data_IF_974954580311
#
_entry.id   IF_974954580311
#
_cell.length_a   1.000
_cell.length_b   1.000
_cell.length_c   1.000
_cell.angle_alpha   90.00
_cell.angle_beta   90.00
_cell.angle_gamma   90.00
#
_symmetry.space_group_name_H-M   'P 1'
#
loop_
_entity.id
_entity.type
_entity.pdbx_description
1 polymer ?
#
# COMPACT_ATOMS: atom_id res chain seq x y z
N UNK A 1 -36.31 -3.79 24.61
CA UNK A 1 -36.88 -3.43 23.53
C UNK A 1 -35.29 -3.49 22.18
N UNK A 2 -34.81 -4.33 22.45
CA UNK A 2 -33.39 -4.72 21.09
C UNK A 2 -34.16 -6.01 20.89
N UNK A 3 -35.23 -6.52 20.68
CA UNK A 3 -35.57 -7.77 20.07
C UNK A 3 -36.51 -7.46 19.29
N UNK A 4 -37.45 -6.20 19.58
CA UNK A 4 -38.45 -5.70 18.80
C UNK A 4 -37.69 -5.47 17.15
N UNK A 5 -36.42 -5.17 17.21
CA UNK A 5 -35.57 -4.38 16.09
C UNK A 5 -34.70 -5.67 15.22
N UNK A 6 -34.88 -6.77 15.83
CA UNK A 6 -33.98 -8.03 14.94
C UNK A 6 -35.05 -8.41 14.39
N UNK A 7 -36.49 -8.43 15.07
CA UNK A 7 -37.54 -9.07 13.99
C UNK A 7 -37.70 -8.31 12.68
N UNK A 8 -37.57 -7.78 12.55
CA UNK A 8 -38.47 -6.73 11.73
C UNK A 8 -37.13 -6.95 10.55
N UNK A 9 -35.74 -6.81 10.79
CA UNK A 9 -34.52 -7.22 9.47
C UNK A 9 -34.99 -8.63 8.94
N UNK A 10 -35.32 -9.21 9.66
CA UNK A 10 -35.48 -10.69 8.94
C UNK A 10 -36.89 -10.94 8.40
N UNK A 11 -37.29 -10.48 8.22
CA UNK A 11 -38.66 -10.78 7.98
C UNK A 11 -38.65 -10.13 6.25
N UNK A 12 -37.65 -9.38 6.28
CA UNK A 12 -37.67 -8.99 4.39
C UNK A 12 -36.65 -9.33 3.26
N UNK A 13 -36.04 -10.28 4.12
CA UNK A 13 -35.20 -11.09 2.85
C UNK A 13 -36.00 -12.44 2.37
N UNK A 14 -36.83 -12.63 1.79
CA UNK A 14 -37.54 -13.54 0.99
C UNK A 14 -36.69 -13.48 -0.70
N UNK A 15 -35.70 -14.22 -0.55
CA UNK A 15 -34.91 -14.90 -1.72
C UNK A 15 -36.11 -15.90 -2.21
N UNK A 16 -36.66 -16.12 -3.13
CA UNK A 16 -37.41 -17.29 -4.04
C UNK A 16 -36.43 -18.58 -4.71
N UNK A 17 -36.23 -19.38 -4.28
CA UNK A 17 -35.37 -20.59 -4.75
C UNK A 17 -34.88 -21.58 -4.19
N UNK A 18 -35.11 -21.52 -2.18
CA UNK A 18 -34.21 -22.57 -1.94
C UNK A 18 -34.99 -23.36 -0.96
N UNK A 19 -35.46 -24.69 -1.49
CA UNK A 19 -35.53 -25.65 -0.95
C UNK A 19 -34.82 -25.90 0.34
N UNK A 20 -35.49 -26.61 1.42
CA UNK A 20 -34.63 -26.96 2.09
C UNK A 20 -34.19 -28.66 2.12
N UNK A 21 -32.71 -28.68 1.57
CA UNK A 21 -32.47 -30.21 1.83
C UNK A 21 -31.61 -30.33 2.81
N UNK A 22 -32.22 -31.91 3.55
CA UNK A 22 -32.15 -32.24 4.93
C UNK A 22 -30.84 -32.66 4.95
N UNK A 23 -29.86 -32.69 4.06
CA UNK A 23 -28.22 -33.46 4.02
C UNK A 23 -27.26 -32.28 4.92
N UNK A 24 -27.56 -31.16 4.57
CA UNK A 24 -26.84 -30.09 5.49
C UNK A 24 -26.55 -30.08 7.06
N UNK A 25 -26.73 -30.66 7.89
CA UNK A 25 -26.78 -30.95 9.13
C UNK A 25 -25.56 -31.71 9.49
N UNK A 26 -25.03 -32.96 8.99
CA UNK A 26 -23.66 -33.19 8.82
C UNK A 26 -22.30 -33.14 8.50
N UNK A 27 -22.27 -31.76 7.84
CA UNK A 27 -21.21 -31.20 7.36
C UNK A 27 -20.34 -30.34 8.50
N UNK A 28 -21.27 -29.90 9.58
CA UNK A 28 -20.66 -28.59 10.04
C UNK A 28 -20.06 -29.12 11.45
N UNK A 29 -20.05 -30.74 11.85
CA UNK A 29 -19.14 -30.82 13.05
C UNK A 29 -17.77 -30.98 12.56
N UNK A 30 -17.07 -31.00 11.61
CA UNK A 30 -15.62 -31.55 11.27
C UNK A 30 -15.09 -29.81 12.13
N UNK A 31 -14.11 -30.36 13.18
CA UNK A 31 -13.19 -29.54 13.73
C UNK A 31 -12.11 -28.35 12.49
N UNK A 32 -11.93 -27.22 12.35
CA UNK A 32 -11.61 -26.69 11.37
C UNK A 32 -10.13 -27.30 11.98
N UNK A 33 -9.18 -27.80 10.13
CA UNK A 33 -7.60 -28.31 10.41
C UNK A 33 -7.35 -27.23 11.23
N UNK A 34 -6.18 -28.12 12.37
CA UNK A 34 -5.26 -27.55 13.34
C UNK A 34 -4.15 -26.26 12.14
N UNK A 35 -4.28 -25.12 12.35
CA UNK A 35 -3.80 -24.50 11.66
C UNK A 35 -2.06 -24.58 12.07
N UNK A 36 -1.59 -25.36 13.33
CA UNK A 36 -0.12 -25.67 13.70
C UNK A 36 0.78 -26.40 12.72
N UNK A 37 0.70 -26.23 11.74
CA UNK A 37 1.29 -26.94 10.69
C UNK A 37 2.21 -25.95 9.50
N UNK A 38 1.54 -24.75 9.39
CA UNK A 38 1.96 -23.52 8.67
C UNK A 38 2.60 -22.62 8.68
N UNK A 39 2.72 -22.75 10.38
CA UNK A 39 3.86 -22.12 11.60
C UNK A 39 5.10 -22.54 12.01
N UNK A 40 5.29 -23.68 11.65
CA UNK A 40 6.65 -24.53 12.06
C UNK A 40 7.63 -24.99 10.71
N UNK A 41 7.54 -24.13 10.06
CA UNK A 41 9.02 -24.43 8.71
C UNK A 41 9.24 -22.86 9.14
N UNK A 42 10.39 -23.10 9.80
CA UNK A 42 11.97 -22.36 9.64
C UNK A 42 11.71 -21.05 9.35
N UNK A 43 11.30 -20.03 10.15
CA UNK A 43 11.88 -18.54 10.34
C UNK A 43 13.30 -19.08 11.07
N UNK A 44 14.27 -19.33 10.36
CA UNK A 44 15.55 -18.84 11.27
C UNK A 44 15.81 -17.27 11.61
N UNK A 45 15.34 -16.88 13.15
CA UNK A 45 15.55 -15.27 12.90
C UNK A 45 17.35 -14.82 12.74
N UNK A 46 17.82 -16.30 12.77
CA UNK A 46 19.28 -15.58 12.26
C UNK A 46 20.05 -15.70 10.95
N UNK A 47 19.15 -15.37 9.81
CA UNK A 47 19.14 -14.21 8.63
C UNK A 47 20.16 -12.86 9.18
N UNK A 48 20.89 -12.66 9.82
CA UNK A 48 21.97 -11.77 9.86
C UNK A 48 21.93 -10.97 8.85
N UNK A 49 21.42 -10.38 8.24
CA UNK A 49 21.73 -9.45 7.04
C UNK A 49 22.90 -8.68 8.14
N UNK A 50 24.31 -8.33 7.67
CA UNK A 50 25.47 -7.99 8.04
C UNK A 50 24.56 -6.67 8.73
N UNK A 51 25.41 -6.81 9.96
CA UNK A 51 25.31 -6.24 10.77
C UNK A 51 25.83 -4.68 10.53
N UNK A 52 25.21 -3.47 10.75
CA UNK A 52 25.41 -2.11 10.62
C UNK A 52 26.54 -1.68 10.91
N UNK A 53 27.71 -1.46 10.52
CA UNK A 53 28.91 -0.87 11.16
C UNK A 53 28.25 0.84 10.86
N UNK A 54 28.65 1.31 12.44
CA UNK A 54 27.91 2.47 12.76
C UNK A 54 28.92 3.70 11.69
N UNK A 55 29.23 3.58 10.85
CA UNK A 55 29.88 4.20 9.65
C UNK A 55 30.07 4.11 8.34
N UNK A 56 28.87 4.07 7.95
CA UNK A 56 28.58 4.32 6.59
C UNK A 56 28.40 5.74 6.01
N UNK A 57 29.16 5.79 5.24
CA UNK A 57 29.60 7.17 4.39
C UNK A 57 28.22 7.31 3.76
N UNK A 58 27.22 8.39 3.80
CA UNK A 58 26.44 8.54 2.93
C UNK A 58 26.69 8.94 1.40
N UNK A 59 26.19 8.82 0.26
CA UNK A 59 26.63 9.15 -0.91
C UNK A 59 25.08 10.00 -1.12
N UNK A 60 25.91 11.16 -1.59
CA UNK A 60 24.58 12.13 -2.19
C UNK A 60 24.52 12.37 -3.74
N UNK A 61 23.39 11.87 -4.42
CA UNK A 61 23.08 11.61 -6.12
C UNK A 61 22.26 12.62 -6.35
N UNK A 62 22.59 13.36 -7.49
CA UNK A 62 21.76 14.63 -8.34
C UNK A 62 20.35 13.55 -8.28
N UNK A 63 19.19 13.76 -8.68
CA UNK A 63 18.25 13.79 -8.67
C UNK A 63 18.14 12.67 -10.27
N UNK A 64 18.87 13.05 -11.37
CA UNK A 64 19.10 12.20 -12.53
C UNK A 64 20.15 11.14 -12.49
N UNK A 65 20.93 11.55 -11.72
CA UNK A 65 22.24 9.96 -11.35
C UNK A 65 20.82 8.70 -10.25
N UNK A 66 20.19 9.25 -9.24
CA UNK A 66 19.47 8.34 -8.99
C UNK A 66 18.15 7.81 -9.89
N UNK A 67 17.38 8.77 -10.88
CA UNK A 67 16.57 8.13 -11.85
C UNK A 67 17.50 7.09 -12.48
N UNK A 68 18.74 7.24 -13.36
CA UNK A 68 19.69 6.34 -13.76
C UNK A 68 19.85 4.95 -13.18
N UNK A 69 20.36 5.52 -11.93
CA UNK A 69 20.32 4.17 -10.85
C UNK A 69 19.20 3.28 -10.79
N UNK A 70 18.32 3.98 -10.43
CA UNK A 70 16.94 3.10 -10.24
C UNK A 70 16.76 2.32 -11.15
N UNK A 71 16.58 3.04 -12.91
CA UNK A 71 16.34 2.77 -14.08
C UNK A 71 17.06 1.64 -14.68
N UNK A 72 18.56 1.52 -14.56
CA UNK A 72 19.57 0.78 -14.80
C UNK A 72 19.48 -0.88 -13.80
N UNK A 73 19.20 -0.43 -12.64
CA UNK A 73 19.08 -1.75 -11.72
C UNK A 73 17.65 -2.60 -12.26
N UNK A 74 16.37 -1.85 -12.53
CA UNK A 74 15.45 -2.38 -12.95
C UNK A 74 15.45 -2.99 -14.19
N UNK A 75 16.12 -2.86 -15.21
CA UNK A 75 16.72 -3.09 -16.46
C UNK A 75 17.50 -4.38 -16.57
N UNK A 76 18.66 -4.13 -15.82
CA UNK A 76 19.42 -4.78 -15.34
C UNK A 76 19.02 -6.35 -14.25
N UNK A 77 17.84 -6.28 -13.62
CA UNK A 77 17.13 -7.23 -13.19
C UNK A 77 16.35 -7.82 -14.19
N UNK A 78 16.02 -7.40 -15.29
CA UNK A 78 14.83 -7.80 -16.35
C UNK A 78 13.80 -7.74 -16.39
N UNK A 79 13.86 -5.76 -15.78
CA UNK A 79 12.37 -5.37 -16.38
C UNK A 79 12.19 -4.61 -17.72
N UNK A 80 11.21 -5.00 -18.15
CA UNK A 80 11.24 -4.24 -19.95
C UNK A 80 11.28 -2.52 -19.55
N UNK A 81 11.85 -2.18 -20.67
CA UNK A 81 12.14 -0.31 -20.42
C UNK A 81 10.87 0.57 -20.44
N UNK A 82 9.88 -0.08 -21.06
CA UNK A 82 8.66 0.37 -20.59
C UNK A 82 7.97 0.16 -19.41
N UNK A 83 8.18 -0.81 -18.70
CA UNK A 83 7.49 -0.82 -17.17
C UNK A 83 8.43 -0.44 -16.17
N UNK A 84 9.65 -0.30 -16.32
CA UNK A 84 10.53 0.51 -15.67
C UNK A 84 10.41 2.22 -15.40
N UNK A 85 10.04 2.48 -16.47
CA UNK A 85 9.85 3.87 -16.57
C UNK A 85 8.97 4.85 -15.61
N UNK A 86 7.90 4.57 -15.48
CA UNK A 86 7.11 4.44 -14.70
C UNK A 86 7.08 4.18 -13.01
N UNK A 87 7.72 3.00 -12.74
CA UNK A 87 8.32 2.44 -11.69
C UNK A 87 9.70 3.22 -11.36
N UNK A 88 10.98 3.64 -12.05
CA UNK A 88 11.60 4.61 -12.13
C UNK A 88 11.18 5.71 -11.25
N UNK A 89 10.06 6.55 -11.47
CA UNK A 89 9.42 7.57 -11.17
C UNK A 89 8.48 7.43 -9.60
N UNK A 90 8.10 6.44 -9.63
CA UNK A 90 7.92 6.28 -8.43
C UNK A 90 8.48 5.84 -7.34
N UNK A 91 9.69 5.42 -7.73
CA UNK A 91 10.68 4.91 -6.14
C UNK A 91 11.50 6.52 -6.35
N UNK A 92 11.72 7.47 -7.26
CA UNK A 92 12.52 8.66 -7.24
C UNK A 92 11.94 9.56 -6.50
N UNK A 93 10.28 9.87 -6.59
CA UNK A 93 9.19 10.07 -6.22
C UNK A 93 9.46 9.91 -4.71
N UNK A 94 9.65 9.04 -4.43
CA UNK A 94 9.62 8.24 -2.89
C UNK A 94 10.73 8.77 -2.12
N UNK A 95 12.00 8.90 -2.98
CA UNK A 95 13.32 9.17 -2.96
C UNK A 95 13.36 10.93 -2.06
N UNK A 96 12.78 11.74 -3.18
CA UNK A 96 12.34 13.16 -3.18
C UNK A 96 11.44 13.81 -1.84
N UNK A 97 10.66 12.62 -1.05
CA UNK A 97 9.82 13.29 -0.20
C UNK A 97 10.19 12.81 1.20
N UNK A 98 11.48 11.75 1.19
CA UNK A 98 11.87 11.90 2.04
C UNK A 98 11.81 10.88 2.86
N UNK A 99 10.96 9.48 1.89
CA UNK A 99 10.43 8.09 2.45
C UNK A 99 11.56 7.08 2.75
N UNK A 100 12.67 7.61 3.14
CA UNK A 100 13.88 6.79 2.75
C UNK A 100 13.49 4.59 3.43
N UNK A 101 12.78 4.63 3.98
CA UNK A 101 12.20 3.29 4.54
C UNK A 101 11.21 2.70 3.01
N UNK A 102 10.95 3.08 1.72
CA UNK A 102 10.13 2.67 0.45
C UNK A 102 10.42 3.04 -0.65
N UNK A 103 11.80 3.62 -0.73
CA UNK A 103 12.86 3.66 -2.18
C UNK A 103 13.49 2.86 -2.31
N UNK A 104 14.94 3.60 -2.42
CA UNK A 104 15.59 2.57 -2.54
C UNK A 104 16.29 1.05 -1.81
N UNK A 105 15.57 1.88 -0.55
CA UNK A 105 15.97 0.00 0.45
C UNK A 105 14.58 -0.37 0.17
N UNK A 106 13.98 -0.86 -0.75
CA UNK A 106 13.13 -1.75 -1.13
C UNK A 106 13.66 -2.34 -2.79
N UNK A 107 14.20 -1.65 -3.47
CA UNK A 107 14.65 -1.40 -4.65
C UNK A 107 15.52 -3.14 -5.17
N UNK A 108 16.30 -3.01 -4.26
CA UNK A 108 16.73 -4.73 -3.95
C UNK A 108 16.40 -5.67 -3.72
N UNK A 109 14.83 -5.70 -3.29
CA UNK A 109 13.88 -6.59 -3.17
C UNK A 109 13.09 -6.34 -4.45
N UNK A 110 12.96 -5.76 -4.99
CA UNK A 110 12.59 -5.70 -6.12
C UNK A 110 13.52 -6.01 -7.71
N UNK A 111 14.75 -6.24 -7.08
CA UNK A 111 15.56 -6.62 -8.26
C UNK A 111 15.79 -8.03 -8.04
N UNK A 112 15.81 -8.81 -6.53
CA UNK A 112 15.88 -10.02 -6.22
C UNK A 112 14.47 -11.10 -6.63
N UNK A 113 13.13 -9.98 -6.07
CA UNK A 113 12.25 -10.91 -7.28
C UNK A 113 11.73 -11.01 -8.85
N UNK A 114 12.72 -10.02 -9.08
CA UNK A 114 12.37 -10.12 -10.97
C UNK A 114 13.39 -11.62 -11.01
N UNK A 115 14.66 -11.73 -10.67
CA UNK A 115 16.16 -12.36 -10.76
C UNK A 115 15.54 -14.11 -10.17
N UNK A 116 14.84 -14.11 -9.38
CA UNK A 116 14.02 -15.23 -9.01
C UNK A 116 12.98 -15.72 -9.65
N UNK A 117 12.59 -14.67 -10.36
CA UNK A 117 11.25 -15.18 -11.40
C UNK A 117 9.60 -14.82 -10.21
N UNK A 118 9.72 -14.44 -9.23
CA UNK A 118 8.48 -14.35 -8.59
C UNK A 118 7.86 -12.59 -8.77
N UNK A 119 8.91 -12.02 -8.84
CA UNK A 119 7.39 -11.06 -10.24
C UNK A 119 7.92 -11.36 -11.53
N UNK A 120 7.26 -11.25 -12.60
CA UNK A 120 7.73 -10.64 -14.10
C UNK A 120 7.54 -9.19 -14.37
N UNK A 121 8.85 -8.78 -14.42
CA UNK A 121 9.43 -7.35 -14.83
C UNK A 121 8.77 -6.67 -16.41
N UNK A 122 8.04 -8.28 -17.46
CA UNK A 122 7.68 -7.96 -18.67
C UNK A 122 6.55 -7.97 -19.44
N UNK A 123 5.95 -8.23 -18.42
CA UNK A 123 4.38 -8.60 -18.64
C UNK A 123 3.50 -7.23 -19.18
N UNK A 124 2.89 -7.47 -20.04
CA UNK A 124 1.97 -5.79 -20.36
C UNK A 124 0.48 -6.43 -19.44
N UNK A 125 -0.20 -5.47 -18.78
CA UNK A 125 -1.43 -5.99 -18.30
C UNK A 125 -2.13 -5.72 -18.95
N UNK A 126 -3.79 -6.52 -18.83
CA UNK A 126 -4.67 -6.84 -19.54
C UNK A 126 -5.60 -6.21 -18.58
N UNK A 127 -6.30 -4.84 -19.43
CA UNK A 127 -7.57 -4.45 -18.90
C UNK A 127 -8.84 -4.96 -19.42
N UNK A 128 -9.54 -4.94 -18.65
CA UNK A 128 -11.21 -5.19 -18.97
C UNK A 128 -11.90 -3.80 -18.65
N UNK A 129 -12.77 -3.60 -19.44
CA UNK A 129 -13.64 -2.35 -19.21
C UNK A 129 -14.70 -2.86 -19.45
N UNK A 130 -15.37 -3.71 -17.35
CA UNK A 130 -16.18 -3.94 -17.15
C UNK A 130 -17.77 -3.13 -17.33
N UNK A 131 -17.80 -2.03 -17.42
CA UNK A 131 -18.18 -0.62 -17.75
C UNK A 131 -18.20 0.63 -18.18
N UNK A 132 -18.78 1.17 -18.84
CA UNK A 132 -18.12 2.91 -18.85
C UNK A 132 -17.33 3.76 -17.80
N UNK A 133 -17.17 3.16 -16.30
CA UNK A 133 -16.59 3.82 -15.33
C UNK A 133 -16.14 2.75 -14.73
N UNK A 134 -16.13 1.26 -14.87
CA UNK A 134 -15.57 0.31 -13.93
C UNK A 134 -14.38 -0.47 -14.80
N UNK A 135 -13.23 -0.58 -14.75
CA UNK A 135 -12.31 -1.31 -15.12
C UNK A 135 -11.60 -2.47 -13.81
N UNK A 136 -11.01 -3.48 -14.58
CA UNK A 136 -10.28 -4.08 -13.79
C UNK A 136 -9.13 -4.29 -14.92
N UNK A 137 -7.84 -4.30 -13.45
CA UNK A 137 -6.47 -4.57 -14.39
C UNK A 137 -5.73 -6.16 -13.35
N UNK A 138 -5.75 -6.62 -14.84
CA UNK A 138 -4.52 -7.89 -14.25
C UNK A 138 -3.50 -7.87 -14.85
N UNK A 139 -2.61 -7.53 -13.54
CA UNK A 139 -1.46 -6.85 -13.63
C UNK A 139 -0.22 -8.65 -14.07
N UNK A 140 -1.07 -9.72 -14.25
CA UNK A 140 -0.17 -11.11 -14.78
C UNK A 140 1.21 -11.52 -13.79
N UNK A 141 0.95 -10.93 -12.60
CA UNK A 141 1.96 -11.44 -11.39
C UNK A 141 3.51 -10.28 -11.99
N UNK A 142 2.89 -9.43 -12.52
CA UNK A 142 3.85 -7.88 -12.89
C UNK A 142 3.98 -7.23 -12.16
N UNK A 143 4.40 -5.82 -11.96
CA UNK A 143 4.57 -4.76 -11.25
C UNK A 143 3.30 -4.14 -11.34
N UNK A 144 2.63 -3.87 -9.97
CA UNK A 144 1.57 -2.94 -9.60
C UNK A 144 1.55 -1.87 -10.55
N UNK A 145 2.79 -1.00 -10.69
CA UNK A 145 2.98 0.09 -11.02
C UNK A 145 2.71 0.27 -12.86
N UNK A 146 3.30 -0.35 -13.52
CA UNK A 146 2.94 -0.54 -15.06
C UNK A 146 1.74 -0.51 -15.04
N UNK A 147 1.07 -1.47 -14.12
CA UNK A 147 -0.30 -2.04 -14.32
C UNK A 147 -1.53 -0.90 -14.06
N UNK A 148 -1.10 -0.45 -13.08
CA UNK A 148 -1.82 1.19 -12.06
C UNK A 148 -1.65 2.49 -13.44
N UNK A 149 -0.59 2.55 -13.87
CA UNK A 149 -0.43 3.64 -15.21
C UNK A 149 -1.36 3.55 -16.19
N UNK A 150 -1.34 2.05 -16.92
CA UNK A 150 -1.76 1.51 -17.78
C UNK A 150 -3.07 1.75 -17.40
N UNK A 151 -4.38 0.97 -16.33
CA UNK A 151 -5.08 1.69 -15.94
C UNK A 151 -6.09 2.95 -16.00
N UNK A 152 -4.75 3.38 -15.33
CA UNK A 152 -4.81 5.29 -15.21
C UNK A 152 -5.43 5.90 -16.56
N UNK A 153 -5.30 5.10 -17.89
CA UNK A 153 -5.17 5.84 -19.16
C UNK A 153 -6.39 5.99 -19.69
N UNK A 154 -7.46 4.97 -18.72
CA UNK A 154 -9.12 4.61 -18.86
C UNK A 154 -9.65 5.20 -17.89
N UNK A 155 -8.69 5.15 -16.62
CA UNK A 155 -10.13 6.33 -15.29
C UNK A 155 -10.23 7.31 -15.74
N UNK A 156 -8.95 7.87 -15.84
CA UNK A 156 -8.93 9.11 -15.80
C UNK A 156 -9.90 10.06 -16.82
N UNK A 157 -10.31 9.70 -18.37
CA UNK A 157 -10.85 10.57 -19.58
C UNK A 157 -12.26 9.74 -18.79
N UNK A 158 -12.68 8.46 -18.51
CA UNK A 158 -14.09 8.23 -17.71
C UNK A 158 -14.56 8.73 -16.59
N UNK A 159 -13.33 9.09 -15.40
CA UNK A 159 -14.17 10.14 -14.91
C UNK A 159 -14.56 11.41 -15.30
N UNK A 160 -13.47 12.36 -16.01
CA UNK A 160 -13.88 13.65 -16.14
C UNK A 160 -15.54 13.31 -16.98
N UNK A 161 -15.51 12.36 -18.21
CA UNK A 161 -17.15 12.25 -19.26
C UNK A 161 -18.07 12.05 -17.85
N UNK A 162 -17.57 11.14 -17.02
CA UNK A 162 -18.97 10.11 -16.80
C UNK A 162 -19.53 11.03 -14.91
N UNK A 163 -18.10 11.57 -14.39
CA UNK A 163 -18.16 12.33 -12.99
C UNK A 163 -17.39 11.52 -11.98
N UNK A 164 -17.52 10.40 -12.70
CA UNK A 164 -16.81 9.14 -10.89
C UNK A 164 -16.07 8.10 -12.45
N UNK A 165 -14.90 7.53 -11.96
CA UNK A 165 -14.73 6.24 -12.13
C UNK A 165 -14.06 5.14 -11.21
N UNK A 166 -13.67 4.00 -11.40
CA UNK A 166 -13.17 3.14 -10.54
C UNK A 166 -12.82 1.93 -11.57
N UNK A 167 -11.20 2.11 -10.53
CA UNK A 167 -10.10 0.50 -11.18
C UNK A 167 -9.71 -0.32 -10.11
N UNK A 168 -9.78 -1.65 -10.21
CA UNK A 168 -9.33 -2.29 -9.53
C UNK A 168 -7.86 -3.25 -10.25
N UNK A 169 -6.75 -3.73 -9.16
CA UNK A 169 -6.15 -4.07 -10.00
C UNK A 169 -5.68 -5.65 -9.18
N UNK A 170 -5.45 -6.80 -9.59
CA UNK A 170 -5.18 -8.45 -9.13
C UNK A 170 -4.05 -8.84 -9.80
N UNK A 171 -3.76 -9.70 -8.82
CA UNK A 171 -2.55 -10.91 -9.65
C UNK A 171 -1.26 -9.50 -9.82
N UNK A 172 -1.23 -8.66 -8.76
CA UNK A 172 -0.45 -7.36 -8.96
C UNK A 172 0.80 -7.78 -7.66
N UNK A 173 1.64 -6.73 -7.63
CA UNK A 173 2.90 -6.38 -6.68
C UNK A 173 2.76 -5.47 -5.78
N UNK A 174 3.18 -5.19 -4.74
CA UNK A 174 3.66 -4.26 -3.85
C UNK A 174 3.53 -2.55 -4.97
N UNK A 175 2.71 -1.68 -4.39
CA UNK A 175 2.12 -0.63 -4.89
C UNK A 175 3.38 0.58 -4.45
N UNK A 176 4.18 0.44 -3.99
CA UNK A 176 4.96 1.01 -3.27
C UNK A 176 4.37 2.23 -2.13
N UNK A 177 4.35 3.88 -2.31
CA UNK A 177 3.93 4.65 -2.01
C UNK A 177 2.50 4.99 -2.01
N UNK A 178 1.47 4.92 -1.83
CA UNK A 178 0.04 5.18 -2.81
C UNK A 178 -0.30 6.53 -3.20
N UNK A 179 0.63 7.67 -2.68
CA UNK A 179 0.43 8.90 -2.86
C UNK A 179 0.96 9.08 -4.20
N UNK A 180 2.23 8.51 -4.64
CA UNK A 180 2.36 9.17 -5.96
C UNK A 180 1.07 8.94 -7.33
N UNK A 181 0.81 7.82 -6.62
CA UNK A 181 -0.27 7.33 -7.36
C UNK A 181 -1.96 8.52 -7.65
N UNK A 182 -2.38 8.28 -6.12
CA UNK A 182 -3.22 9.40 -5.98
C UNK A 182 -2.63 10.69 -6.41
N UNK A 183 -1.35 11.03 -6.36
CA UNK A 183 -1.30 12.58 -6.18
C UNK A 183 -1.31 12.91 -7.85
N UNK A 184 -0.76 11.36 -8.95
CA UNK A 184 -1.09 11.78 -10.13
C UNK A 184 -2.55 12.03 -11.08
N UNK A 185 -3.40 11.33 -10.20
CA UNK A 185 -4.68 11.42 -10.69
C UNK A 185 -5.01 13.11 -9.73
N UNK A 186 -4.61 13.88 -8.93
CA UNK A 186 -4.92 14.86 -8.68
C UNK A 186 -4.36 15.91 -9.69
N UNK A 187 -3.04 15.64 -10.12
CA UNK A 187 -2.46 16.53 -10.98
C UNK A 187 -3.26 16.78 -12.16
N UNK A 188 -3.92 15.31 -12.60
CA UNK A 188 -5.23 15.26 -13.40
C UNK A 188 -6.19 16.11 -13.46
N UNK A 189 -6.42 17.11 -12.00
CA UNK A 189 -7.81 17.65 -12.01
C UNK A 189 -8.99 16.96 -11.22
N UNK A 190 -8.46 15.86 -10.82
CA UNK A 190 -9.38 14.55 -9.88
C UNK A 190 -9.16 14.47 -8.91
N UNK A 191 -10.44 14.52 -7.64
CA UNK A 191 -10.22 13.90 -6.74
C UNK A 191 -10.24 12.61 -6.78
N UNK A 192 -8.70 11.97 -5.89
CA UNK A 192 -8.82 11.01 -6.07
C UNK A 192 -8.48 9.99 -4.52
N UNK A 193 -8.61 8.38 -4.67
CA UNK A 193 -8.68 7.63 -3.86
C UNK A 193 -7.94 6.65 -3.85
N UNK A 194 -7.13 5.98 -3.25
CA UNK A 194 -6.56 5.33 -3.48
C UNK A 194 -6.16 3.77 -1.83
N UNK A 195 -6.07 2.70 -2.45
CA UNK A 195 -5.88 1.13 -1.15
C UNK A 195 -5.26 0.16 -1.50
N UNK A 196 -4.23 -0.20 -1.05
CA UNK A 196 -3.67 -1.40 -1.31
C UNK A 196 -3.64 -2.52 -0.27
N UNK A 197 -4.22 -4.29 -0.19
CA UNK A 197 -4.10 -4.75 0.89
C UNK A 197 -2.73 -5.47 0.83
N UNK A 198 -1.61 -6.08 2.27
CA UNK A 198 -0.58 -6.27 2.36
C UNK A 198 -0.37 -7.22 2.86
N UNK A 199 0.35 -8.53 3.42
CA UNK A 199 0.40 -9.55 4.18
C UNK A 199 0.19 -9.16 5.58
N UNK A 200 -0.16 -9.96 6.19
CA UNK A 200 -0.94 -9.96 7.57
C UNK A 200 -0.24 -9.47 8.64
N UNK A 201 -0.43 -8.16 9.54
CA UNK A 201 0.45 -7.73 10.25
C UNK A 201 -0.22 -7.09 11.63
N UNK A 202 -1.54 -6.95 11.81
CA UNK A 202 -2.54 -6.71 11.98
C UNK A 202 -3.79 -7.56 12.75
N UNK A 203 -4.20 -8.04 14.38
CA UNK A 203 -4.58 -8.64 14.98
C UNK A 203 -6.18 -8.01 14.87
N UNK A 204 -7.26 -9.13 14.75
CA UNK A 204 -8.79 -8.27 15.04
C UNK A 204 -8.70 -7.89 16.58
N UNK A 205 -9.86 -6.74 17.00
CA UNK A 205 -10.05 -6.74 18.30
C UNK A 205 -10.58 -7.72 19.52
N UNK A 206 -9.51 -8.26 20.47
CA UNK A 206 -9.43 -9.39 21.16
C UNK A 206 -8.76 -10.69 20.79
N UNK A 207 -8.31 -10.55 19.46
CA UNK A 207 -7.31 -11.86 19.47
C UNK A 207 -5.98 -11.48 19.13
N UNK A 208 -5.04 -12.31 18.58
CA UNK A 208 -3.85 -11.91 18.85
C UNK A 208 -3.22 -12.47 17.61
N UNK A 209 -3.77 -13.12 16.46
CA UNK A 209 -3.13 -13.73 15.35
C UNK A 209 -3.69 -12.81 14.46
N UNK A 210 -2.56 -12.19 13.38
CA UNK A 210 -2.81 -11.22 12.72
C UNK A 210 -3.30 -11.78 11.50
N UNK A 211 -4.72 -10.86 10.99
CA UNK A 211 -5.71 -11.43 9.64
C UNK A 211 -5.19 -10.29 8.87
N UNK A 212 -5.08 -9.19 9.02
CA UNK A 212 -5.23 -8.39 7.83
C UNK A 212 -3.73 -7.20 7.88
N UNK A 213 -3.09 -6.76 6.65
CA UNK A 213 -2.01 -6.16 6.81
C UNK A 213 -1.96 -4.79 7.62
N UNK A 214 -0.97 -4.05 6.77
CA UNK A 214 -0.66 -2.42 7.49
C UNK A 214 -2.03 -1.39 6.42
N UNK A 215 -2.46 -2.28 5.32
CA UNK A 215 -3.69 -2.03 4.80
C UNK A 215 -3.88 -0.96 4.18
N UNK A 216 -2.79 0.49 3.90
CA UNK A 216 -2.69 1.43 3.52
C UNK A 216 -4.01 2.31 2.52
N UNK A 217 -4.16 3.82 2.86
CA UNK A 217 -5.20 4.53 1.89
C UNK A 217 -4.02 5.61 1.63
N UNK A 218 -4.60 6.19 0.30
CA UNK A 218 -4.31 7.56 0.03
C UNK A 218 -5.24 7.97 -0.31
N UNK A 219 -5.66 9.27 0.27
CA UNK A 219 -6.41 10.57 -1.22
C UNK A 219 -5.61 11.76 -1.47
N UNK A 220 -6.40 12.25 -2.32
CA UNK A 220 -5.60 13.49 -3.12
C UNK A 220 -6.89 14.23 -3.43
N UNK A 221 -6.40 15.55 -3.21
CA UNK A 221 -7.29 16.76 -3.27
C UNK A 221 -6.69 17.17 -4.29
N UNK A 222 -7.53 17.69 -5.29
CA UNK A 222 -6.59 18.65 -6.70
C UNK A 222 -6.70 20.26 -6.79
N UNK A 223 -5.43 21.01 -6.54
CA UNK A 223 -5.73 22.10 -6.95
C UNK A 223 -5.67 22.57 -8.46
N UNK A 224 -5.90 23.87 -8.94
CA UNK A 224 -5.98 24.48 -9.92
C UNK A 224 -4.47 24.53 -10.99
N UNK A 225 -4.78 24.46 -12.25
CA UNK A 225 -3.50 24.25 -12.71
C UNK A 225 -2.41 23.12 -12.43
N UNK A 226 -3.29 22.16 -12.33
CA UNK A 226 -2.49 20.88 -12.00
C UNK A 226 -1.60 20.37 -10.51
N UNK A 227 -1.83 21.56 -9.86
CA UNK A 227 -1.42 21.36 -8.23
C UNK A 227 -1.99 20.47 -7.74
N UNK A 228 -1.67 20.15 -6.93
CA UNK A 228 -2.56 18.85 -5.30
C UNK A 228 -2.49 20.02 -3.94
N UNK A 229 -3.62 20.45 -3.96
CA UNK A 229 -4.46 21.08 -2.67
C UNK A 229 -3.76 20.68 -0.97
N UNK A 230 -3.79 19.20 -0.62
CA UNK A 230 -3.01 18.23 0.02
C UNK A 230 -3.24 16.65 -0.25
N UNK A 231 -2.38 15.98 0.03
CA UNK A 231 -2.43 14.57 -0.05
C UNK A 231 -2.39 13.74 1.17
N UNK A 232 -3.04 12.93 1.22
CA UNK A 232 -2.89 12.28 2.62
C UNK A 232 -2.66 10.39 1.91
N UNK A 233 -1.49 9.92 3.14
CA UNK A 233 -0.77 9.12 2.45
C UNK A 233 -0.07 8.00 3.73
N UNK A 234 -1.07 7.10 4.11
CA UNK A 234 -0.89 6.39 5.62
C UNK A 234 -1.43 5.65 5.79
N UNK A 235 -0.47 4.36 6.22
CA UNK A 235 -1.48 3.10 6.95
C UNK A 235 -2.29 3.46 7.79
N UNK A 236 -3.47 2.21 8.17
CA UNK A 236 -4.04 2.00 9.32
C UNK A 236 -3.45 1.63 10.66
N UNK A 237 -1.92 1.65 10.58
CA UNK A 237 -1.30 1.48 11.98
C UNK A 237 -0.96 2.54 12.40
N UNK A 238 -0.47 2.96 13.75
CA UNK A 238 0.06 3.67 14.43
C UNK A 238 1.31 4.39 14.11
N UNK A 239 1.95 3.15 13.43
CA UNK A 239 3.52 3.15 12.81
C UNK A 239 3.32 2.11 11.32
N UNK A 240 4.46 2.88 10.56
CA UNK A 240 5.01 1.48 9.13
C UNK A 240 5.33 0.77 9.23
N UNK A 241 5.12 -0.62 9.24
CA UNK A 241 5.95 -2.33 9.64
C UNK A 241 7.67 -1.83 8.92
N UNK A 242 7.27 -0.41 8.21
CA UNK A 242 9.34 -0.79 8.06
C UNK A 242 9.88 0.13 9.03
N UNK A 243 8.89 0.59 9.94
CA UNK A 243 9.27 1.78 10.88
C UNK A 243 10.00 0.57 11.98
N UNK A 244 8.74 -0.39 12.37
CA UNK A 244 9.36 -1.62 13.44
C UNK A 244 10.67 -2.52 13.05
N UNK A 245 10.62 -2.85 11.66
CA UNK A 245 11.84 -3.34 11.37
C UNK A 245 13.23 -2.43 11.56
N UNK A 246 13.44 -1.04 11.05
CA UNK A 246 14.13 -0.31 11.22
C UNK A 246 14.41 -0.37 13.33
N UNK A 247 13.91 -0.44 13.45
CA UNK A 247 14.03 -0.41 15.38
C UNK A 247 14.48 -1.45 15.73
N UNK A 248 14.30 -2.48 15.10
CA UNK A 248 15.21 -3.96 14.98
C UNK A 248 16.66 -3.90 14.83
N UNK A 249 16.65 -3.37 13.45
CA UNK A 249 17.98 -3.09 13.00
C UNK A 249 18.75 -2.11 13.45
N UNK A 250 18.34 -0.97 13.98
CA UNK A 250 18.91 -0.19 15.10
C UNK A 250 19.58 -0.74 16.29
N UNK A 251 18.72 -2.03 16.83
CA UNK A 251 18.46 -2.23 18.20
C UNK A 251 18.18 -1.38 19.06
N UNK A 252 17.43 -0.57 18.56
CA UNK A 252 16.53 0.31 19.40
C UNK A 252 14.73 0.24 20.00
N UNK A 253 14.30 0.26 21.27
CA UNK A 253 13.09 0.08 21.63
C UNK A 253 12.41 0.93 21.43
N UNK A 254 10.81 0.19 20.59
CA UNK A 254 9.84 1.25 20.43
C UNK A 254 8.92 1.69 21.66
N UNK A 255 8.05 2.52 21.67
CA UNK A 255 6.76 2.96 22.31
C UNK A 255 5.97 2.23 22.48
N UNK A 256 5.25 1.92 23.91
CA UNK A 256 4.26 0.80 24.04
C UNK A 256 3.31 1.72 23.22
N UNK A 257 2.36 0.79 22.87
CA UNK A 257 1.17 1.32 21.87
C UNK A 257 1.60 1.05 20.33
N UNK A 258 2.54 0.53 19.91
CA UNK A 258 3.04 0.83 18.05
C UNK A 258 2.96 -0.68 18.00
N UNK A 259 3.19 -1.71 19.11
CA UNK A 259 2.72 -3.48 18.90
C UNK A 259 2.80 -4.19 20.11
N UNK A 260 1.64 -5.13 19.82
CA UNK A 260 1.88 -6.11 20.65
C UNK A 260 2.65 -7.53 20.56
N UNK A 261 2.88 -7.89 21.34
CA UNK A 261 3.73 -9.20 21.71
C UNK A 261 2.83 -10.42 21.07
N UNK A 262 3.25 -12.00 21.00
CA UNK A 262 2.80 -13.34 20.39
C UNK A 262 1.16 -13.20 21.51
N UNK A 263 1.88 -13.31 22.92
CA UNK A 263 0.35 -12.90 23.73
C UNK A 263 -0.68 -12.38 23.60
N UNK A 264 -0.66 -11.04 22.97
CA UNK A 264 -1.54 -9.57 22.43
C UNK A 264 -1.40 -8.67 23.54
N UNK A 265 -0.09 -8.57 24.44
CA UNK A 265 0.08 -7.50 25.21
C UNK A 265 1.25 -6.58 24.36
N UNK A 266 0.87 -5.31 25.11
CA UNK A 266 1.61 -3.68 24.73
C UNK A 266 2.97 -4.46 25.02
N UNK A 267 3.94 -4.16 24.17
CA UNK A 267 5.19 -4.62 24.33
C UNK A 267 5.99 -3.11 23.79
N UNK A 268 7.17 -2.97 23.82
CA UNK A 268 8.44 -1.98 23.80
C UNK A 268 9.30 -2.45 23.13
N UNK A 269 9.67 -3.94 22.36
CA UNK A 269 10.23 -5.01 22.00
C UNK A 269 10.07 -4.92 20.35
N UNK A 270 11.02 -4.26 19.59
CA UNK A 270 10.46 -4.20 17.91
C UNK A 270 10.60 -5.23 18.05
N UNK A 271 11.62 -6.78 18.00
CA UNK A 271 10.90 -7.78 17.30
C UNK A 271 9.93 -9.03 17.92
N UNK A 272 9.53 -8.74 19.07
CA UNK A 272 8.49 -9.33 19.70
C UNK A 272 7.21 -8.87 19.14
N UNK A 273 6.94 -7.05 18.48
CA UNK A 273 6.57 -6.76 18.17
C UNK A 273 6.03 -7.12 16.35
N UNK A 274 7.12 -7.69 15.55
CA UNK A 274 7.38 -8.40 14.34
C UNK A 274 6.89 -9.63 14.29
N UNK A 275 7.14 -10.27 15.02
CA UNK A 275 6.44 -11.75 15.34
C UNK A 275 5.08 -11.85 15.98
N UNK A 276 4.83 -10.73 16.75
CA UNK A 276 3.32 -10.38 17.36
C UNK A 276 2.13 -9.88 16.22
N UNK A 277 1.73 -8.31 16.72
CA UNK A 277 0.75 -7.78 15.86
C UNK A 277 1.38 -6.21 16.73
N UNK A 278 1.45 -5.49 15.23
CA UNK A 278 1.17 -3.74 14.65
C UNK A 278 -0.21 -3.69 15.62
N UNK A 279 -0.33 -2.13 16.11
CA UNK A 279 -1.34 -2.08 16.86
C UNK A 279 -1.85 -1.28 15.76
N UNK A 280 -3.49 -1.39 15.47
CA UNK A 280 -4.31 -0.06 14.60
C UNK A 280 -4.24 1.09 15.32
N UNK A 281 -4.10 2.03 14.34
CA UNK A 281 -4.44 3.62 14.74
C UNK A 281 -6.34 4.04 15.21
N UNK A 282 -5.83 4.75 16.46
CA UNK A 282 -6.96 4.96 16.90
C UNK A 282 -8.06 3.28 17.48
N UNK A 283 -6.76 2.36 17.82
CA UNK A 283 -7.40 1.18 17.59
C UNK A 283 -8.29 0.62 17.47
N UNK A 284 -9.95 0.09 17.64
CA UNK A 284 -10.81 0.04 16.63
C UNK A 284 -11.28 0.39 15.33
N UNK A 285 -11.31 1.53 15.59
CA UNK A 285 -11.50 2.56 14.30
C UNK A 285 -10.78 2.01 13.26
N UNK A 286 -9.21 2.07 13.78
CA UNK A 286 -8.17 1.97 12.49
C UNK A 286 -8.28 0.58 12.36
N UNK A 287 -8.54 -0.40 13.00
CA UNK A 287 -8.96 -1.98 12.62
C UNK A 287 -9.94 -1.89 11.40
N UNK A 288 -10.99 -1.62 11.64
CA UNK A 288 -12.33 -1.42 10.94
C UNK A 288 -12.08 -0.58 9.52
N UNK A 289 -11.20 0.46 9.11
CA UNK A 289 -10.45 1.07 7.90
C UNK A 289 -9.41 0.26 7.41
N UNK A 290 -8.52 -0.56 8.32
CA UNK A 290 -8.26 -1.71 7.51
C UNK A 290 -9.09 -3.14 7.16
N UNK A 291 -10.05 -3.10 7.66
CA UNK A 291 -11.08 -4.26 7.19
C UNK A 291 -11.59 -3.52 5.77
N UNK A 292 -12.35 -2.56 5.25
CA UNK A 292 -12.59 -1.74 4.33
C UNK A 292 -11.61 -1.59 3.14
N UNK A 293 -10.14 -1.72 3.45
CA UNK A 293 -9.08 -1.66 2.81
C UNK A 293 -9.37 -3.39 2.19
N UNK A 294 -9.12 -3.79 3.30
CA UNK A 294 -9.06 -5.86 2.95
C UNK A 294 -10.41 -6.01 1.88
N UNK A 295 -11.56 -5.67 2.36
CA UNK A 295 -12.72 -5.62 1.35
C UNK A 295 -12.37 -5.37 -0.20
N UNK A 296 -11.85 -4.04 -0.40
CA UNK A 296 -11.87 -3.09 -1.48
C UNK A 296 -11.11 -3.88 -1.84
N UNK A 297 -9.71 -4.33 -1.47
CA UNK A 297 -8.33 -4.54 -2.18
C UNK A 297 -8.52 -6.53 -2.25
N UNK A 298 -8.90 -7.08 -1.66
CA UNK A 298 -9.13 -8.28 -1.89
C UNK A 298 -10.43 -8.44 -2.71
N UNK A 299 -11.75 -8.96 -1.73
CA UNK A 299 -12.99 -9.29 -2.32
C UNK A 299 -13.42 -8.92 -3.54
N UNK A 300 -13.27 -7.38 -3.78
CA UNK A 300 -13.88 -6.95 -4.91
C UNK A 300 -12.99 -7.16 -6.19
N UNK A 301 -11.61 -7.18 -6.03
CA UNK A 301 -10.68 -6.95 -7.12
C UNK A 301 -10.61 -8.04 -7.10
N UNK A 302 -11.04 -9.72 -6.51
CA UNK A 302 -10.72 -10.78 -7.16
C UNK A 302 -9.16 -11.06 -6.51
N UNK A 303 -8.38 -10.18 -6.03
CA UNK A 303 -7.13 -10.70 -5.59
C UNK A 303 -7.32 -11.53 -3.94
N UNK A 304 -5.61 -12.02 -3.96
CA UNK A 304 -5.78 -12.98 -2.18
C UNK A 304 -5.94 -11.84 -1.16
N UNK A 305 -6.51 -12.69 0.10
CA UNK A 305 -6.42 -11.89 1.38
C UNK A 305 -5.21 -11.65 1.36
N UNK A 306 -4.82 -10.54 2.05
CA UNK A 306 -3.80 -10.80 3.18
C UNK A 306 -2.87 -11.92 3.90
N UNK A 307 -3.76 -12.87 4.12
CA UNK A 307 -3.00 -14.20 4.80
C UNK A 307 -3.61 -15.16 3.44
N UNK A 308 -3.22 -15.03 2.33
CA UNK A 308 -3.19 -16.36 1.44
C UNK A 308 -2.42 -15.19 0.52
N UNK A 309 -1.69 -14.22 1.09
CA UNK A 309 -0.60 -13.67 0.09
C UNK A 309 0.62 -14.20 -0.15
N UNK A 310 1.82 -14.53 -0.95
CA UNK A 310 3.22 -14.35 -0.24
C UNK A 310 3.82 -13.12 0.01
N UNK A 311 4.84 -14.01 1.01
CA UNK A 311 6.12 -13.07 1.95
C UNK A 311 6.41 -11.89 0.60
N UNK A 312 6.51 -10.58 1.15
CA UNK A 312 7.19 -9.72 0.76
C UNK A 312 8.81 -9.99 0.97
N UNK A 313 8.87 -10.01 2.12
CA UNK A 313 10.45 -10.68 2.79
C UNK A 313 11.37 -11.35 2.07
N UNK A 314 10.64 -12.70 1.57
CA UNK A 314 11.61 -13.77 0.73
C UNK A 314 12.04 -13.60 -0.36
N UNK A 315 12.73 -13.57 -0.58
CA UNK A 315 13.44 -14.02 -2.53
C UNK A 315 12.21 -14.12 -3.53
N UNK A 316 12.36 -15.84 -3.02
CA UNK A 316 11.52 -16.51 -3.77
C UNK A 316 10.25 -16.83 -3.42
N UNK A 317 9.09 -18.43 -3.75
CA UNK A 317 8.51 -18.48 -3.66
C UNK A 317 7.13 -18.16 -4.19
N UNK A 318 5.79 -17.81 -3.64
CA UNK A 318 4.64 -17.99 -4.08
C UNK A 318 4.82 -16.02 -4.45
N UNK A 319 4.07 -15.71 -5.81
CA UNK A 319 3.42 -14.13 -5.85
C UNK A 319 3.01 -13.78 -4.87
N UNK A 320 3.30 -12.35 -4.76
CA UNK A 320 2.66 -11.53 -3.54
C UNK A 320 1.15 -11.54 -3.94
N UNK A 321 0.97 -10.99 -5.25
CA UNK A 321 -0.78 -11.36 -5.27
C UNK A 321 -1.33 -9.94 -4.48
N UNK A 322 -1.05 -8.93 -4.57
CA UNK A 322 -1.76 -7.95 -3.92
C UNK A 322 -2.76 -7.16 -4.45
N UNK A 323 -4.01 -6.75 -3.69
CA UNK A 323 -5.05 -6.33 -5.01
C UNK A 323 -4.76 -4.59 -4.54
N UNK A 324 -5.30 -3.63 -5.47
CA UNK A 324 -5.24 -2.53 -5.51
C UNK A 324 -6.79 -1.75 -5.76
N UNK A 325 -7.54 -1.06 -5.19
CA UNK A 325 -8.50 0.28 -5.32
C UNK A 325 -8.17 1.46 -5.80
N UNK A 326 -8.69 1.94 -7.17
CA UNK A 326 -8.68 3.54 -7.63
C UNK A 326 -9.96 3.97 -7.63
N UNK A 327 -10.44 5.02 -7.08
CA UNK A 327 -11.62 5.98 -7.33
C UNK A 327 -11.29 7.07 -7.83
N UNK A 328 -11.71 7.89 -8.59
CA UNK A 328 -11.18 9.42 -9.64
C UNK A 328 -13.01 10.11 -9.83
N UNK A 329 -12.85 10.95 -9.09
CA UNK A 329 -13.73 11.79 -9.40
C UNK A 329 -13.87 13.06 -9.73
N UNK A 330 -14.50 13.38 -10.77
CA UNK A 330 -14.53 14.85 -11.30
C UNK A 330 -15.69 16.00 -10.58
N UNK A 331 -14.17 16.50 -9.50
CA UNK A 331 -14.93 17.14 -8.92
C UNK A 331 -16.33 18.53 -8.94
N UNK A 332 -15.36 19.16 -10.30
CA UNK A 332 -16.01 20.37 -10.74
C UNK A 332 -17.47 20.08 -10.92
N UNK A 333 -18.16 18.71 -11.71
CA UNK A 333 -19.24 18.43 -11.61
C UNK A 333 -20.20 18.13 -10.72
N UNK A 334 -19.31 17.14 -9.71
CA UNK A 334 -20.36 17.00 -8.22
C UNK A 334 -20.67 18.63 -7.43
N UNK A 335 -19.81 19.22 -7.68
CA UNK A 335 -19.92 20.54 -6.75
C UNK A 335 -21.05 21.41 -7.13
N UNK A 336 -21.32 21.44 -8.52
CA UNK A 336 -22.07 22.55 -9.09
C UNK A 336 -20.59 23.49 -9.43
N UNK A 337 -19.17 23.72 -9.30
CA UNK A 337 -18.53 24.23 -9.59
C UNK A 337 -17.20 25.48 -8.53
N UNK A 338 -18.56 24.85 -7.49
CA UNK A 338 -17.75 25.66 -6.38
C UNK A 338 -16.32 25.04 -5.52
N UNK A 339 -16.05 23.91 -5.91
CA UNK A 339 -15.30 22.92 -5.43
C UNK A 339 -13.73 23.38 -5.02
N UNK A 340 -13.31 24.36 -5.68
CA UNK A 340 -11.87 24.92 -5.97
C UNK A 340 -12.30 25.89 -4.86
N UNK A 341 -12.66 26.90 -4.72
CA UNK A 341 -13.66 28.02 -3.26
C UNK A 341 -13.31 27.50 -2.25
N UNK A 342 -14.33 26.14 -1.84
CA UNK A 342 -14.35 25.44 -1.05
C UNK A 342 -12.89 24.78 -0.39
N UNK A 343 -12.47 24.26 -1.35
CA UNK A 343 -11.02 23.82 -1.16
C UNK A 343 -10.09 25.27 -0.40
N UNK A 344 -10.32 26.04 -1.26
CA UNK A 344 -9.52 26.99 -0.75
C UNK A 344 -9.64 27.83 0.68
N UNK A 345 -10.90 27.39 1.08
CA UNK A 345 -11.19 28.43 2.36
C UNK A 345 -11.37 26.94 3.28
N UNK A 346 -11.22 25.91 3.40
CA UNK A 346 -10.65 24.69 3.53
C UNK A 346 -9.58 24.87 4.52
N UNK A 347 -8.27 24.88 3.17
CA UNK A 347 -6.87 25.23 3.34
C UNK A 347 -6.22 26.32 4.05
N UNK A 348 -7.23 27.28 3.98
CA UNK A 348 -7.07 28.70 4.46
C UNK A 348 -7.61 28.31 6.16
N UNK A 349 -8.56 27.72 6.68
CA UNK A 349 -9.13 27.31 7.69
C UNK A 349 -8.15 26.36 8.73
N UNK A 350 -7.40 26.13 8.21
CA UNK A 350 -6.28 25.26 8.43
C UNK A 350 -5.01 25.94 8.71
N UNK A 351 -4.36 26.51 7.94
CA UNK A 351 -3.38 27.48 7.51
C UNK A 351 -3.19 28.94 8.45
N UNK A 352 -4.20 29.41 8.46
CA UNK A 352 -4.16 30.51 9.18
C UNK A 352 -3.71 30.15 10.82
N UNK A 353 -4.03 28.99 11.17
CA UNK A 353 -3.86 28.73 12.78
C UNK A 353 -1.91 28.56 12.62
N UNK A 354 -1.50 29.10 13.58
CA UNK A 354 0.17 29.56 14.28
C UNK A 354 0.45 27.59 14.70
N UNK A 355 1.48 27.50 13.40
CA UNK A 355 2.36 26.45 13.88
C UNK A 355 1.56 24.83 13.10
N UNK A 356 0.22 24.79 12.71
CA UNK A 356 -0.15 23.95 11.41
C UNK A 356 0.58 23.57 10.13
N UNK A 357 0.14 22.33 9.20
CA UNK A 357 0.46 22.26 8.43
C UNK A 357 -0.59 21.38 7.49
N UNK A 358 -0.79 21.34 6.12
CA UNK A 358 -1.53 20.49 5.61
C UNK A 358 -0.62 19.20 5.17
N UNK A 359 -1.45 18.24 5.04
CA UNK A 359 -0.92 17.03 4.88
C UNK A 359 -0.37 17.14 3.95
N UNK A 360 0.81 16.09 3.95
CA UNK A 360 2.05 15.99 2.50
C UNK A 360 3.31 17.71 2.64
N UNK A 361 3.02 18.42 3.46
CA UNK A 361 3.97 19.59 3.56
C UNK A 361 4.88 19.55 3.41
N UNK A 362 5.41 18.50 4.85
CA UNK A 362 6.71 17.49 5.31
C UNK A 362 7.41 17.29 3.75
N UNK A 363 6.33 16.53 2.98
CA UNK A 363 7.09 15.98 1.69
C UNK A 363 7.68 16.75 0.99
N UNK A 364 7.34 17.83 0.95
CA UNK A 364 6.99 18.88 0.05
C UNK A 364 7.95 19.14 0.28
N UNK A 365 8.70 20.42 1.59
CA UNK A 365 9.53 20.42 1.80
C UNK A 365 11.20 19.78 1.85
N UNK A 366 10.57 18.44 1.54
CA UNK A 366 12.12 17.53 1.55
C UNK A 366 12.37 17.48 0.18
N UNK A 367 11.37 17.52 -0.86
CA UNK A 367 11.28 17.18 -1.99
C UNK A 367 12.03 18.67 -2.51
N UNK A 368 12.19 19.85 -2.26
CA UNK A 368 12.68 21.64 -2.65
C UNK A 368 14.25 21.51 -2.24
N UNK A 369 14.38 20.69 -1.05
CA UNK A 369 15.65 20.01 -0.08
C UNK A 369 16.46 19.33 -0.76
N UNK A 370 15.95 18.35 -0.86
CA UNK A 370 16.75 17.28 -2.01
C UNK A 370 16.91 17.29 -3.30
N UNK A 371 15.89 18.01 -3.37
CA UNK A 371 16.71 18.67 -5.11
C UNK A 371 17.90 19.59 -5.26
N UNK A 372 18.02 20.42 -4.05
CA UNK A 372 19.01 21.46 -3.95
C UNK A 372 20.40 20.84 -3.77
N UNK A 373 19.85 19.76 -2.22
CA UNK A 373 21.38 18.73 -1.84
C UNK A 373 21.54 17.42 -2.22
N UNK A 374 21.11 16.86 -3.16
CA UNK A 374 21.27 15.26 -3.54
C UNK A 374 20.51 14.52 -2.70
N UNK A 375 19.95 13.43 -3.11
CA UNK A 375 19.62 12.85 -2.09
C UNK A 375 20.68 11.65 -1.28
N UNK A 376 20.46 11.20 -0.32
CA UNK A 376 21.19 10.61 0.55
C UNK A 376 20.83 9.18 -0.05
N UNK A 377 22.42 8.25 -0.10
CA UNK A 377 22.31 6.91 -0.11
C UNK A 377 23.48 6.62 -0.09
N UNK A 378 23.14 5.32 1.25
CA UNK A 378 24.00 4.21 2.04
C UNK A 378 25.10 3.83 0.83
N UNK A 379 26.54 3.93 0.81
CA UNK A 379 27.08 3.57 -0.08
C UNK A 379 27.40 1.65 -0.43
N UNK A 380 26.88 0.86 0.79
CA UNK A 380 26.95 -0.16 0.88
C UNK A 380 25.13 -0.71 -0.19
N UNK A 381 24.39 0.29 -0.20
CA UNK A 381 23.00 -0.06 -0.90
C UNK A 381 23.49 0.43 -2.23
N UNK A 382 24.20 1.43 -2.44
CA UNK A 382 24.60 2.04 -3.89
C UNK A 382 25.24 0.88 -4.58
N UNK A 383 26.43 0.59 -4.18
CA UNK A 383 27.41 -0.49 -4.97
C UNK A 383 26.15 -1.96 -5.00
N UNK A 384 25.66 -2.58 -3.80
CA UNK A 384 24.47 -3.17 -4.27
C UNK A 384 23.50 -3.24 -5.79
N UNK A 385 22.77 -1.77 -5.30
CA UNK A 385 21.79 -1.58 -6.57
C UNK A 385 22.76 -1.53 -7.85
N UNK A 386 24.30 -1.28 -7.76
CA UNK A 386 25.05 -1.04 -9.39
C UNK A 386 25.18 -2.28 -9.91
N UNK A 387 25.11 -3.14 -8.86
CA UNK A 387 25.59 -4.57 -9.56
C UNK A 387 24.01 -5.21 -9.89
N UNK A 388 23.17 -4.61 -9.67
CA UNK A 388 21.75 -5.09 -10.57
C UNK A 388 21.89 -4.68 -12.42
N UNK A 389 22.46 -3.57 -12.41
CA UNK A 389 22.29 -2.74 -13.15
C UNK A 389 23.64 -3.13 -14.81
#
# INVERSE_FOLDING_TARGET
>A
STDRFLRVFLLELRIPGLEKDETTEASLKSKPPKVSHLLSQNHDPTTKFPGRSIMSSNLFLTPEDARKLIHDALLGAGTSPENAEYFTEAILDTELSGLEGHGFYWLQYYCSHLLSGKVDGKVIPKIDAVSKTCFRVDALHGFAHPAIEAGFRHLIPAAREHGISVMTVYNSYNAATLGFHTGYLARAGLLAFGATNVAPVVAPPGGNIPVIGTNPISFAVPAPEGEVAFLVDQSTTEVSWTTLKRAVEQGESIPFGWALDAEGKPTNDPEQGLTGSMVPAGGVKGFNIGLLVEVLCSALTGAKLGTQQGSFIEEDGQPIDNGQFFLAIEPQMQSGGIFDETISDLVASITEQDGTRLPNARRQENRQRLLRQGIPIEKELFETLQAFA
#
